data_IF_623409307639
#
_entry.id   IF_623409307639
#
_cell.length_a   1.000
_cell.length_b   1.000
_cell.length_c   1.000
_cell.angle_alpha   90.00
_cell.angle_beta   90.00
_cell.angle_gamma   90.00
#
_symmetry.space_group_name_H-M   'P 1'
#
loop_
_entity.id
_entity.type
_entity.pdbx_description
1 polymer ?
#
# COMPACT_ATOMS: atom_id res chain seq x y z
N UNK A 1 12.33 0.73 14.76
CA UNK A 1 12.04 -0.79 13.86
C UNK A 1 12.57 -0.66 12.64
N UNK A 2 12.98 -1.15 12.14
CA UNK A 2 13.53 -1.23 10.59
C UNK A 2 13.04 -1.63 9.42
N UNK A 3 13.16 -1.04 7.94
CA UNK A 3 12.68 -0.72 7.11
C UNK A 3 13.11 -3.01 6.50
N UNK A 4 12.29 -3.65 6.07
CA UNK A 4 12.53 -4.86 5.76
C UNK A 4 12.15 -4.84 3.90
N UNK A 5 13.69 -5.53 2.98
CA UNK A 5 12.85 -4.97 1.72
C UNK A 5 11.91 -6.61 1.77
N UNK A 6 11.25 -5.78 0.76
CA UNK A 6 9.96 -7.28 -0.07
C UNK A 6 10.70 -7.69 -1.42
N UNK A 7 11.35 -6.91 -2.00
CA UNK A 7 11.23 -6.80 -3.68
C UNK A 7 12.38 -5.99 -3.98
N UNK A 8 13.18 -5.97 -5.14
CA UNK A 8 14.24 -5.01 -5.62
C UNK A 8 13.60 -3.97 -4.97
N UNK A 9 14.09 -2.68 -5.06
CA UNK A 9 13.70 -1.31 -4.79
C UNK A 9 12.28 -1.06 -3.83
N UNK A 10 11.72 -2.47 -3.37
CA UNK A 10 10.53 -2.13 -2.33
C UNK A 10 10.88 -2.56 -1.05
N UNK A 11 10.82 -1.24 0.00
CA UNK A 11 11.08 -1.47 1.09
C UNK A 11 9.71 -1.61 2.72
N UNK A 12 9.45 -1.76 3.28
CA UNK A 12 8.53 -1.66 4.36
C UNK A 12 8.71 -1.81 5.89
N UNK A 13 8.33 -0.66 6.40
CA UNK A 13 9.10 -0.45 7.82
C UNK A 13 7.22 -0.74 8.46
N UNK A 14 7.37 -1.99 9.77
CA UNK A 14 5.95 -2.10 10.38
C UNK A 14 6.20 -1.14 11.59
N UNK A 15 4.96 0.15 11.66
CA UNK A 15 4.85 0.86 12.26
C UNK A 15 3.90 0.68 13.70
N UNK A 16 2.72 0.22 13.34
CA UNK A 16 2.12 -0.65 14.16
C UNK A 16 0.69 -1.33 13.95
N UNK A 17 0.36 -2.31 14.96
CA UNK A 17 -0.87 -3.45 14.50
C UNK A 17 -1.24 -3.66 15.51
N UNK A 18 -3.04 -3.31 15.58
CA UNK A 18 -3.78 -3.06 17.01
C UNK A 18 -4.80 -3.70 16.26
N UNK A 19 -5.56 -4.45 17.19
CA UNK A 19 -7.29 -4.65 17.20
C UNK A 19 -8.06 -3.51 17.29
N UNK A 20 -9.00 -3.03 16.20
CA UNK A 20 -9.84 -2.57 16.35
C UNK A 20 -11.21 -2.60 17.22
N UNK A 21 -11.73 -1.92 17.75
CA UNK A 21 -13.03 -2.06 18.39
C UNK A 21 -13.66 -2.87 17.84
N UNK A 22 -14.25 -2.24 16.65
CA UNK A 22 -14.88 -3.45 15.37
C UNK A 22 -14.62 -4.60 15.70
N UNK A 23 -15.58 -5.80 15.94
CA UNK A 23 -15.47 -7.13 16.19
C UNK A 23 -14.84 -7.84 14.84
N UNK A 24 -13.76 -8.57 14.67
CA UNK A 24 -12.85 -8.83 13.74
C UNK A 24 -12.01 -8.36 13.09
N UNK A 25 -12.09 -7.04 12.98
CA UNK A 25 -11.04 -5.88 12.65
C UNK A 25 -9.95 -5.66 13.35
N UNK A 26 -9.02 -5.40 12.40
CA UNK A 26 -7.42 -4.87 12.98
C UNK A 26 -7.23 -3.63 12.24
N UNK A 27 -6.32 -2.91 12.22
CA UNK A 27 -5.50 -1.97 11.45
C UNK A 27 -4.09 -1.72 11.72
N UNK A 28 -3.50 -2.32 10.76
CA UNK A 28 -2.11 -2.74 10.34
C UNK A 28 -1.31 -1.00 9.46
N UNK A 29 -0.39 -0.85 9.57
CA UNK A 29 0.19 0.67 9.15
C UNK A 29 1.27 0.26 8.89
N UNK A 30 2.27 0.39 8.08
CA UNK A 30 3.52 0.96 7.23
C UNK A 30 3.74 1.85 6.89
N UNK A 31 4.61 2.26 6.30
CA UNK A 31 5.73 3.17 5.55
C UNK A 31 6.18 2.37 4.61
N UNK A 32 5.94 2.27 3.39
CA UNK A 32 6.29 1.95 2.14
C UNK A 32 7.09 2.64 1.40
N UNK A 33 8.57 2.49 0.90
CA UNK A 33 9.54 2.67 -0.07
C UNK A 33 9.06 2.10 -0.99
N UNK A 34 8.74 3.22 -2.39
CA UNK A 34 9.18 2.53 -3.66
C UNK A 34 10.15 3.24 -4.74
N UNK A 35 11.13 1.95 -4.76
CA UNK A 35 12.17 2.91 -6.08
C UNK A 35 11.36 3.09 -7.24
N UNK A 36 11.84 3.49 -8.38
CA UNK A 36 11.86 3.29 -9.73
C UNK A 36 11.91 1.85 -10.10
N UNK A 37 12.69 0.77 -9.79
CA UNK A 37 12.64 -0.40 -9.79
C UNK A 37 12.13 -1.27 -9.41
N UNK A 38 10.67 -0.80 -8.41
CA UNK A 38 10.37 -1.78 -7.93
C UNK A 38 9.49 -2.65 -8.90
N UNK A 39 9.03 -3.73 -8.30
CA UNK A 39 7.84 -4.47 -9.55
C UNK A 39 6.58 -4.07 -9.11
N UNK A 40 5.54 -3.96 -10.66
CA UNK A 40 4.51 -3.95 -10.53
C UNK A 40 3.83 -4.97 -9.83
N UNK A 41 2.99 -5.27 -9.31
CA UNK A 41 2.49 -6.31 -8.53
C UNK A 41 0.98 -5.83 -8.39
N UNK A 42 -0.16 -7.10 -9.26
CA UNK A 42 -1.21 -7.14 -8.77
C UNK A 42 -1.78 -7.72 -7.47
N UNK A 43 -2.27 -7.50 -6.87
CA UNK A 43 -3.01 -7.73 -5.24
C UNK A 43 -3.86 -6.96 -4.79
N UNK A 44 -4.58 -8.03 -3.64
CA UNK A 44 -5.64 -7.02 -2.94
C UNK A 44 -5.58 -7.37 -1.40
N UNK A 45 -5.69 -6.92 -0.38
CA UNK A 45 -6.25 -6.83 0.58
C UNK A 45 -7.52 -7.03 1.47
N UNK A 46 -7.72 -7.77 2.24
CA UNK A 46 -8.89 -8.18 3.15
C UNK A 46 -9.81 -7.08 3.71
N UNK A 47 -9.60 -5.90 2.91
CA UNK A 47 -10.51 -4.69 3.64
C UNK A 47 -9.39 -3.29 3.00
N UNK A 48 -9.85 -2.18 3.79
CA UNK A 48 -9.69 -1.17 2.83
C UNK A 48 -8.12 -0.70 3.21
N UNK A 49 -7.16 0.12 2.05
CA UNK A 49 -5.63 0.24 2.40
C UNK A 49 -6.24 2.08 1.94
N UNK A 50 -5.96 2.79 3.24
CA UNK A 50 -5.55 3.91 3.18
C UNK A 50 -4.11 4.89 3.03
N UNK A 51 -4.04 5.89 1.95
CA UNK A 51 -2.95 5.55 1.67
C UNK A 51 -2.64 7.46 1.52
N UNK A 52 -1.26 7.91 2.26
CA UNK A 52 -0.96 9.26 2.75
C UNK A 52 0.38 9.04 1.75
N UNK A 53 0.23 9.83 0.47
CA UNK A 53 1.89 10.08 -0.20
C UNK A 53 3.24 10.52 0.85
N UNK A 54 3.95 10.50 0.87
CA UNK A 54 5.23 10.96 2.03
C UNK A 54 5.72 11.81 0.89
N UNK A 55 6.33 10.68 0.10
CA UNK A 55 7.46 11.42 -0.60
C UNK A 55 7.22 11.05 -2.65
N UNK A 56 7.80 12.00 -3.59
CA UNK A 56 8.01 11.49 -5.24
C UNK A 56 6.38 11.30 -5.63
N UNK A 57 6.36 10.82 -6.61
CA UNK A 57 5.22 10.29 -7.53
C UNK A 57 4.86 8.94 -7.61
N UNK A 58 3.35 8.32 -6.80
CA UNK A 58 3.38 6.84 -7.15
C UNK A 58 1.74 6.75 -8.05
N UNK A 59 1.76 6.43 -8.94
CA UNK A 59 0.63 5.76 -9.45
C UNK A 59 -0.02 4.52 -9.63
N UNK A 60 -1.08 4.58 -8.98
CA UNK A 60 -1.62 3.63 -9.02
C UNK A 60 -2.78 3.44 -10.11
N UNK A 61 -2.99 1.74 -10.04
CA UNK A 61 -4.15 0.94 -10.75
C UNK A 61 -4.87 0.27 -9.93
N UNK A 62 -6.01 0.77 -10.57
CA UNK A 62 -7.06 0.14 -9.39
C UNK A 62 -8.22 -0.62 -10.77
N UNK A 63 -8.23 -1.82 -10.56
CA UNK A 63 -9.07 -2.35 -11.65
C UNK A 63 -10.59 -1.73 -11.85
N UNK A 64 -10.69 -1.39 -13.25
CA UNK A 64 -11.94 -1.14 -12.98
C UNK A 64 -11.67 0.79 -13.45
N UNK A 65 -11.13 1.17 -13.27
CA UNK A 65 -10.63 2.64 -13.45
C UNK A 65 -9.50 2.83 -13.93
N UNK A 66 -9.40 4.53 -13.81
CA UNK A 66 -8.06 4.87 -14.98
C UNK A 66 -6.89 4.91 -13.99
N UNK A 67 -5.55 4.89 -14.53
CA UNK A 67 -4.51 4.74 -13.43
C UNK A 67 -4.64 6.51 -12.96
N UNK A 68 -4.19 6.61 -11.92
CA UNK A 68 -4.33 7.86 -11.50
C UNK A 68 -2.84 8.20 -10.82
N UNK A 69 -1.77 9.37 -10.91
CA UNK A 69 -0.59 9.77 -9.63
C UNK A 69 -0.95 10.58 -8.96
N UNK A 70 -0.46 10.28 -7.68
CA UNK A 70 -0.33 10.90 -6.66
C UNK A 70 1.09 11.53 -6.37
N UNK A 71 0.60 12.90 -5.85
CA UNK A 71 2.55 13.51 -5.51
C UNK A 71 2.16 13.65 -3.98
N UNK A 72 3.34 13.81 -3.54
CA UNK A 72 3.82 13.93 -1.62
C UNK A 72 3.00 14.89 -1.41
N UNK A 73 1.90 14.76 -0.39
CA UNK A 73 0.80 15.47 0.14
C UNK A 73 -0.65 15.32 0.59
N UNK A 74 -0.67 14.02 -1.08
CA UNK A 74 -1.95 13.59 -1.51
C UNK A 74 -2.38 12.43 -1.00
N UNK A 75 -3.63 12.07 -0.77
CA UNK A 75 -4.14 11.21 -0.47
C UNK A 75 -5.08 10.05 -1.08
N UNK A 76 -5.45 8.56 -0.63
CA UNK A 76 -6.61 7.80 -1.61
C UNK A 76 -6.46 6.81 -0.63
N UNK A 77 -7.90 6.32 -0.89
CA UNK A 77 -8.44 5.16 -0.54
C UNK A 77 -8.42 4.11 -1.57
N UNK A 78 -8.08 2.62 -1.05
CA UNK A 78 -8.17 1.79 -2.06
C UNK A 78 -9.29 0.64 -0.81
N UNK A 79 -10.28 0.41 -2.14
CA UNK A 79 -11.48 -0.39 -1.82
C UNK A 79 -11.31 -1.90 -1.31
N UNK A 80 -12.25 -2.28 -0.28
CA UNK A 80 -11.71 -3.70 0.32
C UNK A 80 -11.65 -4.59 -1.17
N UNK A 81 -10.50 -4.85 -1.00
CA UNK A 81 -10.65 -6.87 -2.16
C UNK A 81 -10.36 -5.79 -3.38
N UNK A 82 -10.14 -4.40 -3.74
CA UNK A 82 -9.90 -4.10 -4.96
C UNK A 82 -8.18 -4.50 -5.57
N UNK A 83 -8.53 -5.10 -6.56
CA UNK A 83 -7.16 -5.35 -7.06
C UNK A 83 -6.56 -4.38 -7.63
N UNK A 84 -5.15 -4.39 -7.70
CA UNK A 84 -4.02 -2.86 -7.36
C UNK A 84 -3.00 -3.40 -7.75
N UNK A 85 -2.35 -2.03 -8.19
CA UNK A 85 -0.72 -1.81 -8.23
C UNK A 85 -0.19 -0.48 -7.74
N UNK A 86 1.26 -0.55 -7.75
CA UNK A 86 1.41 0.67 -7.64
C UNK A 86 2.80 0.84 -8.15
N UNK A 87 3.55 2.08 -8.77
CA UNK A 87 4.68 2.10 -8.90
C UNK A 87 4.66 3.42 -9.09
N UNK A 88 6.38 3.69 -9.08
CA UNK A 88 6.99 5.02 -8.86
C UNK A 88 7.38 5.34 -10.35
N UNK A 89 6.92 6.55 -10.28
CA UNK A 89 6.72 7.01 -11.88
C UNK A 89 7.74 8.25 -11.72
N UNK A 90 8.66 8.52 -10.90
CA UNK A 90 9.29 10.05 -10.92
C UNK A 90 10.44 9.58 -11.09
N UNK A 91 11.65 10.60 -10.52
CA UNK A 91 12.78 10.36 -10.98
C UNK A 91 13.59 10.05 -9.54
N UNK A 92 13.16 9.99 -9.19
CA UNK A 92 13.21 9.76 -7.29
C UNK A 92 12.70 8.89 -6.41
N UNK A 93 13.41 8.99 -5.15
CA UNK A 93 12.96 8.29 -4.13
C UNK A 93 11.45 8.74 -3.57
N UNK A 94 10.12 7.31 -3.61
CA UNK A 94 8.95 7.77 -3.31
C UNK A 94 8.49 6.56 -1.91
N UNK A 95 7.79 7.36 -1.38
CA UNK A 95 7.02 6.72 0.15
C UNK A 95 6.13 7.18 0.42
N UNK A 96 5.34 5.71 0.73
CA UNK A 96 3.89 6.16 1.31
C UNK A 96 3.66 5.57 3.05
N UNK A 97 2.80 6.65 3.71
CA UNK A 97 2.22 6.00 4.39
C UNK A 97 0.91 5.14 4.50
N UNK A 98 0.89 3.75 4.32
CA UNK A 98 -0.10 2.74 4.46
C UNK A 98 -0.93 2.19 5.62
N UNK A 99 -1.95 2.73 5.89
CA UNK A 99 -2.96 2.49 7.02
C UNK A 99 -4.01 1.25 6.18
N UNK A 100 -3.97 0.18 6.87
CA UNK A 100 -5.08 -1.15 6.25
C UNK A 100 -5.97 -1.05 7.33
N UNK A 101 -7.41 -1.49 6.73
CA UNK A 101 -8.29 -2.01 8.02
C UNK A 101 -8.71 -2.96 7.32
N UNK A 102 -8.41 -3.98 8.20
CA UNK A 102 -8.63 -5.66 7.88
C UNK A 102 -9.13 -6.69 8.45
N UNK A 103 -10.18 -7.62 7.79
CA UNK A 103 -10.45 -8.98 8.77
C UNK A 103 -9.31 -9.32 9.10
N UNK A 104 -9.10 -9.89 10.74
CA UNK A 104 -8.50 -11.30 11.28
C UNK A 104 -8.51 -12.25 10.51
N UNK A 105 -7.44 -12.92 10.80
CA UNK A 105 -7.16 -14.39 9.91
C UNK A 105 -7.41 -14.48 8.55
N UNK A 106 -7.54 -13.96 8.20
CA UNK A 106 -7.28 -13.97 6.33
C UNK A 106 -6.11 -13.21 6.27
N UNK A 107 -5.23 -13.78 5.13
CA UNK A 107 -3.89 -13.59 4.42
C UNK A 107 -4.39 -12.09 3.81
N UNK A 108 -3.13 -11.01 4.82
CA UNK A 108 -2.89 -9.87 4.57
C UNK A 108 -2.78 -8.89 3.11
N UNK A 109 -2.45 -10.05 2.13
CA UNK A 109 -2.24 -9.70 1.05
C UNK A 109 -2.09 -11.03 -0.06
N UNK A 110 -2.80 -10.82 -0.92
CA UNK A 110 -2.86 -11.96 -2.15
C UNK A 110 -2.67 -11.83 -3.16
N UNK A 111 -1.74 -11.98 -4.04
CA UNK A 111 -1.19 -11.35 -5.20
C UNK A 111 -1.71 -12.52 -6.80
N UNK A 112 -2.33 -11.77 -7.56
CA UNK A 112 -2.85 -12.46 -8.42
C UNK A 112 -1.88 -11.75 -9.64
N UNK A 113 -1.96 -12.77 -10.93
CA UNK A 113 -1.71 -12.76 -12.03
C UNK A 113 -2.06 -11.59 -12.73
#
# INVERSE_FOLDING_TARGET
MSAVQQAPGLWRTDLQHHDLSIPGREVIQNRVEIGPEAPLVRHWHPGEEIIYVLEGSLEYRIDGEEPKTYEAGEALTVPAEAIHAVRNVGTGPAAELATYVVEKGKPFLVVVD
#
